data_IF_971938713210
#
_entry.id   IF_971938713210
#
_cell.length_a   1.000
_cell.length_b   1.000
_cell.length_c   1.000
_cell.angle_alpha   90.00
_cell.angle_beta   90.00
_cell.angle_gamma   90.00
#
_symmetry.space_group_name_H-M   'P 1'
#
loop_
_entity.id
_entity.type
_entity.pdbx_description
1 polymer ?
#
# COMPACT_ATOMS: atom_id res chain seq x y z
N UNK A 1 58.38 -46.17 40.50
CA UNK A 1 57.53 -45.38 40.96
C UNK A 1 57.81 -44.21 39.88
N UNK A 2 56.99 -44.09 39.57
CA UNK A 2 56.89 -42.57 38.95
C UNK A 2 57.64 -42.14 37.68
N UNK A 3 56.89 -41.07 36.74
CA UNK A 3 55.61 -40.38 36.20
C UNK A 3 55.75 -40.40 35.15
N UNK A 4 54.82 -40.61 33.77
CA UNK A 4 55.12 -40.25 32.45
C UNK A 4 54.07 -39.24 32.47
N UNK A 5 54.10 -38.22 32.47
CA UNK A 5 53.63 -36.80 32.15
C UNK A 5 53.32 -37.08 30.01
N UNK A 6 51.77 -37.42 30.20
CA UNK A 6 51.79 -36.78 28.58
C UNK A 6 50.61 -35.69 28.63
N UNK A 7 51.23 -34.51 27.76
CA UNK A 7 50.48 -33.13 27.74
C UNK A 7 49.97 -33.37 26.35
N UNK A 8 47.99 -33.60 26.23
CA UNK A 8 47.48 -33.30 25.25
C UNK A 8 47.06 -32.11 24.55
N UNK A 9 47.95 -31.49 24.16
CA UNK A 9 46.86 -29.91 23.42
C UNK A 9 45.90 -30.16 22.59
N UNK A 10 44.98 -29.77 23.10
CA UNK A 10 43.32 -29.59 21.86
C UNK A 10 43.60 -28.50 21.31
N UNK A 11 43.95 -28.35 20.29
CA UNK A 11 43.71 -27.21 19.37
C UNK A 11 41.84 -27.51 19.30
N UNK A 12 41.16 -26.62 19.88
CA UNK A 12 40.40 -26.26 18.75
C UNK A 12 40.36 -25.49 17.90
N UNK A 13 40.29 -25.67 16.36
CA UNK A 13 39.94 -24.80 15.33
C UNK A 13 38.59 -24.70 15.43
N UNK A 14 37.58 -23.59 15.61
CA UNK A 14 36.77 -22.84 15.54
C UNK A 14 36.56 -21.81 13.84
N UNK A 15 35.94 -23.22 13.00
CA UNK A 15 35.84 -22.73 11.64
C UNK A 15 34.73 -22.14 12.12
N UNK A 16 34.91 -20.47 11.59
CA UNK A 16 33.65 -19.62 11.18
C UNK A 16 33.20 -20.06 9.95
N UNK A 17 32.68 -20.53 10.05
CA UNK A 17 31.77 -20.29 7.93
C UNK A 17 30.98 -19.32 8.31
N UNK A 18 31.86 -18.14 7.14
CA UNK A 18 30.83 -17.03 6.45
C UNK A 18 29.77 -17.60 5.89
N UNK A 19 28.56 -17.07 6.08
CA UNK A 19 27.71 -17.31 4.87
C UNK A 19 28.16 -16.61 3.49
N UNK A 20 27.98 -17.03 2.04
CA UNK A 20 28.22 -16.27 0.93
C UNK A 20 27.33 -15.33 0.98
N UNK A 21 28.10 -14.57 0.49
CA UNK A 21 27.07 -13.16 0.21
C UNK A 21 26.14 -13.49 -1.25
N UNK A 22 25.20 -12.96 -1.30
CA UNK A 22 24.86 -13.49 -2.59
C UNK A 22 25.03 -12.41 -3.31
N UNK A 23 25.65 -12.29 -4.75
CA UNK A 23 25.86 -11.47 -5.96
C UNK A 23 24.99 -11.28 -6.67
N UNK A 24 23.96 -10.39 -6.93
CA UNK A 24 23.03 -10.19 -8.00
C UNK A 24 23.83 -10.05 -8.94
N UNK A 25 23.21 -9.66 -10.26
CA UNK A 25 23.18 -9.21 -11.66
C UNK A 25 21.57 -8.95 -12.56
N UNK A 26 21.52 -7.67 -12.76
CA UNK A 26 20.29 -7.49 -13.19
C UNK A 26 19.98 -7.42 -14.27
N UNK A 27 19.08 -8.12 -14.64
CA UNK A 27 18.53 -8.46 -16.05
C UNK A 27 17.71 -7.61 -16.96
N UNK A 28 17.01 -7.22 -16.07
CA UNK A 28 15.91 -5.73 -16.59
C UNK A 28 16.49 -4.88 -15.43
N UNK A 29 16.57 -3.20 -15.59
CA UNK A 29 16.44 -2.41 -14.73
C UNK A 29 15.72 -1.16 -14.81
N UNK A 30 14.60 -1.09 -14.56
CA UNK A 30 13.98 -0.27 -14.52
C UNK A 30 13.63 1.31 -14.05
N UNK A 31 13.95 2.55 -14.32
CA UNK A 31 13.82 3.61 -13.67
C UNK A 31 12.71 3.49 -12.85
N UNK A 32 13.17 3.79 -11.58
CA UNK A 32 11.74 4.51 -10.36
C UNK A 32 12.22 5.73 -9.24
N UNK A 33 11.21 5.73 -8.66
CA UNK A 33 11.84 7.11 -7.44
C UNK A 33 12.34 6.48 -6.45
N UNK A 34 12.43 7.06 -5.66
CA UNK A 34 13.33 7.05 -4.46
C UNK A 34 13.00 6.06 -3.21
N UNK A 35 13.55 5.45 -2.91
CA UNK A 35 13.00 4.31 -1.41
C UNK A 35 11.90 4.73 -0.35
N UNK A 36 11.14 5.03 -0.21
CA UNK A 36 9.93 5.18 0.54
C UNK A 36 9.86 4.97 1.75
N UNK A 37 8.93 5.53 2.89
CA UNK A 37 9.33 4.94 4.49
C UNK A 37 8.01 4.78 4.53
N UNK A 38 6.55 4.21 4.84
CA UNK A 38 5.60 4.28 5.78
C UNK A 38 5.58 4.63 7.02
N UNK A 39 6.41 4.15 7.45
CA UNK A 39 6.63 4.84 9.11
C UNK A 39 6.30 3.30 10.06
N UNK A 40 5.15 3.71 10.86
CA UNK A 40 4.53 2.71 12.37
C UNK A 40 3.03 3.06 11.23
N UNK A 41 3.14 2.20 10.24
CA UNK A 41 2.21 2.53 9.46
C UNK A 41 1.40 0.76 8.50
N UNK A 42 0.44 0.46 8.72
CA UNK A 42 -0.03 -0.65 7.61
C UNK A 42 -0.71 -0.20 6.14
N UNK A 43 0.00 0.42 5.68
CA UNK A 43 -0.47 1.36 4.79
C UNK A 43 0.57 0.95 3.30
N UNK A 44 1.38 -0.19 3.29
CA UNK A 44 2.64 -0.92 2.16
C UNK A 44 1.34 -0.37 0.45
N UNK A 45 0.37 -0.95 0.84
CA UNK A 45 -0.38 -1.03 -0.58
C UNK A 45 -0.78 0.15 -1.14
N UNK A 46 -0.43 1.39 -0.16
CA UNK A 46 -0.85 2.83 -0.99
C UNK A 46 0.97 3.45 -1.46
N UNK A 47 2.16 2.97 -0.95
CA UNK A 47 3.38 3.19 -0.75
C UNK A 47 3.69 2.39 -1.73
N UNK A 48 3.31 1.18 -2.54
CA UNK A 48 3.54 0.01 -3.34
C UNK A 48 3.02 0.48 -4.70
N UNK A 49 1.75 0.68 -4.46
CA UNK A 49 0.80 1.00 -5.61
C UNK A 49 1.02 2.70 -5.99
N UNK A 50 1.52 3.58 -5.12
CA UNK A 50 2.22 4.90 -5.96
C UNK A 50 3.42 4.47 -6.38
N UNK A 51 4.63 4.12 -5.80
CA UNK A 51 5.43 3.96 -6.34
C UNK A 51 5.18 3.21 -8.10
N UNK A 52 4.56 2.57 -8.04
CA UNK A 52 3.90 2.07 -9.17
C UNK A 52 3.61 3.12 -10.17
N UNK A 53 2.87 3.86 -9.84
CA UNK A 53 2.15 4.73 -10.61
C UNK A 53 3.02 5.91 -10.86
N UNK A 54 4.25 6.13 -10.26
CA UNK A 54 5.13 7.23 -10.02
C UNK A 54 6.42 6.70 -11.11
N UNK A 55 6.30 5.22 -11.41
CA UNK A 55 6.88 4.59 -12.74
C UNK A 55 6.18 4.67 -14.08
N UNK A 56 4.85 4.49 -13.71
CA UNK A 56 4.02 4.56 -15.06
C UNK A 56 4.17 6.08 -15.40
N UNK A 57 3.80 7.36 -14.38
CA UNK A 57 3.89 8.84 -14.90
C UNK A 57 5.28 9.05 -15.67
N UNK A 58 6.56 8.52 -15.16
CA UNK A 58 7.44 8.65 -15.74
C UNK A 58 7.83 7.87 -17.12
N UNK A 59 7.38 6.74 -17.60
CA UNK A 59 7.53 5.90 -18.71
C UNK A 59 6.07 6.98 -19.57
N UNK A 60 5.35 7.62 -19.55
CA UNK A 60 4.17 7.80 -20.26
C UNK A 60 4.14 9.37 -20.42
N UNK A 61 4.81 10.29 -19.68
CA UNK A 61 4.91 11.56 -19.45
C UNK A 61 6.33 11.88 -19.75
N UNK A 62 7.35 11.22 -18.95
CA UNK A 62 8.77 11.70 -18.83
C UNK A 62 8.97 12.26 -17.62
N UNK A 63 8.19 12.51 -16.61
CA UNK A 63 7.94 13.75 -15.45
C UNK A 63 8.08 12.57 -14.41
N UNK A 64 9.31 13.19 -13.45
CA UNK A 64 9.48 12.76 -11.97
C UNK A 64 8.20 13.34 -10.79
N UNK A 65 7.64 12.37 -10.47
CA UNK A 65 6.58 12.74 -9.47
C UNK A 65 6.56 12.45 -8.05
N UNK A 66 6.70 12.96 -6.85
CA UNK A 66 6.30 12.08 -5.90
C UNK A 66 5.10 12.51 -5.49
N UNK A 67 4.09 11.44 -5.66
CA UNK A 67 2.93 10.98 -5.01
C UNK A 67 2.31 11.07 -3.47
N UNK A 68 1.59 11.84 -3.32
CA UNK A 68 1.22 11.51 -1.67
C UNK A 68 0.51 10.29 -1.83
N UNK A 69 1.49 9.16 -1.05
CA UNK A 69 0.69 8.21 -0.67
C UNK A 69 -1.13 8.54 0.72
N UNK A 70 -0.14 9.51 0.68
CA UNK A 70 -1.28 10.20 2.49
C UNK A 70 -2.96 10.22 2.02
N UNK A 71 -2.70 10.87 0.67
CA UNK A 71 -4.03 11.20 0.02
C UNK A 71 -4.48 10.14 0.06
N UNK A 72 -4.35 9.23 -0.75
CA UNK A 72 -5.31 8.00 -1.22
C UNK A 72 -5.66 7.18 -0.16
N UNK A 73 -4.52 7.12 1.38
CA UNK A 73 -4.74 6.06 2.31
C UNK A 73 -6.22 7.15 3.24
N UNK A 74 -6.17 9.22 3.08
CA UNK A 74 -6.96 9.56 3.68
C UNK A 74 -8.39 9.78 2.85
N UNK A 75 -8.22 9.40 1.76
CA UNK A 75 -10.19 9.42 0.76
C UNK A 75 -10.17 8.03 1.27
N UNK A 76 -9.46 7.32 1.13
CA UNK A 76 -9.66 5.12 1.36
C UNK A 76 -10.67 5.37 2.39
N UNK A 77 -9.89 5.31 3.76
CA UNK A 77 -10.93 5.42 5.26
C UNK A 77 -12.04 5.34 5.52
N UNK A 78 -12.54 6.80 5.41
CA UNK A 78 -14.14 7.28 4.84
C UNK A 78 -14.44 5.31 3.85
N UNK A 79 -14.47 5.20 3.02
CA UNK A 79 -14.60 3.68 2.31
C UNK A 79 -15.17 2.81 3.55
N UNK A 80 -13.46 2.66 4.15
CA UNK A 80 -13.56 1.19 4.93
C UNK A 80 -14.62 1.64 5.94
N UNK A 81 -14.76 3.02 6.89
CA UNK A 81 -15.50 3.00 7.50
C UNK A 81 -17.00 2.88 7.35
N UNK A 82 -17.28 3.14 6.15
CA UNK A 82 -18.65 3.09 5.52
C UNK A 82 -18.99 1.68 5.47
N UNK A 83 -18.10 0.78 4.91
CA UNK A 83 -18.21 -0.71 4.57
C UNK A 83 -18.08 -1.51 6.23
N UNK A 84 -17.15 -1.24 6.84
CA UNK A 84 -17.46 -1.59 8.81
C UNK A 84 -19.02 -1.27 9.24
N UNK A 85 -19.36 0.28 9.14
CA UNK A 85 -20.98 0.25 9.56
C UNK A 85 -21.82 -0.29 8.91
N UNK A 86 -22.29 -0.46 7.54
CA UNK A 86 -22.80 -1.44 7.17
C UNK A 86 -23.04 -2.36 7.10
N UNK A 87 -22.03 -3.21 7.36
CA UNK A 87 -21.53 -4.52 7.49
C UNK A 87 -21.80 -5.03 9.24
N UNK A 88 -22.13 -4.06 9.95
CA UNK A 88 -22.27 -4.08 11.55
C UNK A 88 -20.88 -4.76 12.20
N UNK A 89 -19.96 -4.22 11.54
CA UNK A 89 -18.65 -4.62 12.14
C UNK A 89 -18.06 -6.25 11.62
N UNK A 90 -18.65 -6.30 11.06
CA UNK A 90 -18.61 -7.83 9.92
C UNK A 90 -16.84 -7.87 9.30
N UNK A 91 -17.24 -6.32 8.78
CA UNK A 91 -15.77 -6.42 7.75
C UNK A 91 -14.51 -5.83 8.70
N UNK A 92 -13.29 -6.05 7.83
CA UNK A 92 -12.29 -5.47 8.56
C UNK A 92 -12.48 -3.93 8.13
N UNK A 93 -11.84 -3.44 9.52
CA UNK A 93 -11.19 -1.74 9.69
C UNK A 93 -9.94 -2.14 10.08
N UNK A 94 -8.93 -1.95 9.45
CA UNK A 94 -7.81 -1.98 9.39
C UNK A 94 -6.65 -1.00 8.87
N UNK A 95 -5.60 -0.72 8.85
CA UNK A 95 -4.67 0.44 7.93
C UNK A 95 -4.88 0.00 6.60
N UNK A 96 -4.32 -1.55 6.51
CA UNK A 96 -4.31 -2.53 5.32
C UNK A 96 -5.07 -2.08 4.22
N UNK A 97 -4.88 -2.10 2.94
CA UNK A 97 -5.78 -2.25 1.86
C UNK A 97 -4.66 -3.54 0.46
N UNK A 98 -5.39 -2.61 -1.01
CA UNK A 98 -4.45 -3.62 -1.65
C UNK A 98 -4.93 -2.18 -2.88
N UNK A 99 -3.94 -2.53 -3.96
CA UNK A 99 -4.09 -1.69 -5.14
C UNK A 99 -4.75 -1.06 -5.84
N UNK A 100 -5.88 -2.01 -5.89
CA UNK A 100 -7.57 -1.55 -6.28
C UNK A 100 -8.11 -0.53 -5.33
N UNK A 101 -8.05 0.02 -4.15
CA UNK A 101 -8.14 0.65 -3.55
C UNK A 101 -7.73 1.73 -3.78
N UNK A 102 -6.16 2.05 -4.07
CA UNK A 102 -5.15 3.18 -4.86
C UNK A 102 -6.21 3.78 -6.15
N UNK A 103 -6.39 3.04 -6.50
CA UNK A 103 -7.37 3.24 -8.25
C UNK A 103 -8.39 3.53 -7.92
N UNK A 104 -9.30 3.26 -7.02
CA UNK A 104 -10.28 3.44 -6.56
C UNK A 104 -10.75 5.18 -6.03
N UNK A 105 -9.84 5.53 -5.32
CA UNK A 105 -9.45 6.71 -4.58
C UNK A 105 -8.90 7.25 -6.11
N UNK A 106 -7.97 7.26 -6.64
CA UNK A 106 -7.74 7.84 -7.93
C UNK A 106 -8.41 8.50 -8.98
N UNK A 107 -9.53 7.43 -9.19
CA UNK A 107 -10.43 7.53 -9.74
C UNK A 107 -11.34 8.37 -9.59
N UNK A 108 -11.96 8.61 -8.14
CA UNK A 108 -12.85 9.10 -7.42
C UNK A 108 -12.77 10.31 -6.83
N UNK A 109 -10.93 10.88 -6.63
CA UNK A 109 -10.43 11.90 -6.07
C UNK A 109 -9.26 12.58 -6.39
N UNK A 110 -8.65 11.58 -7.55
CA UNK A 110 -7.28 12.17 -8.08
C UNK A 110 -6.56 12.11 -7.84
N UNK A 111 -4.93 12.76 -7.93
CA UNK A 111 -3.85 12.36 -7.31
C UNK A 111 -3.64 13.94 -6.43
N UNK A 112 -2.75 14.23 -6.16
CA UNK A 112 -1.11 15.17 -5.43
C UNK A 112 -0.26 14.69 -5.12
N UNK A 113 0.80 15.49 -5.32
CA UNK A 113 1.65 15.61 -5.22
C UNK A 113 2.30 15.59 -3.65
N UNK A 114 3.35 15.05 -2.82
CA UNK A 114 3.88 15.00 -1.83
C UNK A 114 3.80 16.01 -1.08
N UNK A 115 4.51 17.06 -1.81
CA UNK A 115 4.36 18.55 -1.40
C UNK A 115 3.13 19.71 -1.46
N UNK A 116 2.53 18.73 -1.89
CA UNK A 116 0.63 19.44 -1.77
C UNK A 116 -0.16 18.51 -0.60
N UNK A 117 0.44 17.63 0.20
CA UNK A 117 -0.57 16.84 1.09
C UNK A 117 0.69 15.69 1.39
N UNK A 118 1.36 15.98 2.61
CA UNK A 118 2.27 15.16 3.45
C UNK A 118 1.74 13.75 4.56
N UNK A 119 0.31 14.40 4.43
CA UNK A 119 -0.17 13.16 5.63
C UNK A 119 0.08 13.08 7.01
N UNK A 120 1.04 14.14 7.57
CA UNK A 120 1.65 14.01 8.72
C UNK A 120 0.95 15.23 9.23
N UNK A 121 0.79 14.97 10.70
CA UNK A 121 0.19 16.26 11.32
C UNK A 121 1.87 17.10 11.87
N UNK A 122 1.28 18.47 12.60
CA UNK A 122 1.71 19.44 12.85
C UNK A 122 3.50 18.56 13.31
N UNK A 123 4.46 18.77 13.09
CA UNK A 123 5.49 18.24 13.65
C UNK A 123 6.10 16.87 13.91
N UNK A 124 5.55 16.04 13.31
CA UNK A 124 5.85 14.71 12.86
C UNK A 124 6.72 14.57 11.36
N UNK A 125 7.52 13.78 11.94
CA UNK A 125 8.50 13.44 10.76
C UNK A 125 8.16 12.23 10.34
N UNK A 126 7.78 11.30 11.08
CA UNK A 126 7.24 9.84 10.39
C UNK A 126 5.74 9.62 10.93
N UNK A 127 4.94 8.78 9.72
CA UNK A 127 4.09 8.20 9.79
C UNK A 127 3.54 7.46 11.08
N UNK A 128 2.27 7.59 12.23
CA UNK A 128 2.31 6.52 13.14
C UNK A 128 0.29 6.69 13.21
N UNK A 129 0.37 5.68 12.57
CA UNK A 129 -1.27 5.57 12.06
C UNK A 129 -1.99 4.93 13.72
N UNK A 130 -1.44 4.54 14.09
CA UNK A 130 -1.88 3.62 15.91
C UNK A 130 -2.80 4.03 16.72
N UNK A 131 -2.63 5.27 16.71
CA UNK A 131 -3.80 6.11 17.51
C UNK A 131 -5.01 6.50 16.94
N UNK A 132 -4.55 6.94 16.04
CA UNK A 132 -6.05 7.61 14.71
C UNK A 132 -6.69 6.28 14.57
N UNK A 133 -6.02 5.45 14.36
CA UNK A 133 -7.37 3.92 13.98
C UNK A 133 -7.67 3.58 15.06
N UNK A 134 -7.21 3.06 16.29
CA UNK A 134 -7.48 2.55 17.01
C UNK A 134 -9.00 3.42 18.09
N UNK A 135 -8.77 4.87 17.69
CA UNK A 135 -9.88 5.83 18.02
C UNK A 135 -10.92 5.87 16.93
N UNK A 136 -10.70 5.85 16.00
CA UNK A 136 -11.33 5.81 14.59
C UNK A 136 -12.63 4.46 15.06
N UNK A 137 -11.56 3.37 15.34
CA UNK A 137 -12.30 2.22 15.25
C UNK A 137 -13.31 2.03 16.55
N UNK A 138 -13.44 2.93 17.57
CA UNK A 138 -13.75 2.99 18.91
C UNK A 138 -14.92 3.86 18.70
N UNK A 139 -14.79 4.72 17.61
CA UNK A 139 -16.18 5.74 17.11
C UNK A 139 -16.39 4.81 16.40
N UNK A 140 -16.79 3.84 15.55
CA UNK A 140 -17.21 3.28 14.70
C UNK A 140 -17.96 1.95 15.21
N UNK A 141 -16.99 1.71 16.25
CA UNK A 141 -18.06 0.35 17.14
C UNK A 141 -19.42 0.87 18.21
N UNK A 142 -19.27 2.35 18.68
CA UNK A 142 -20.09 2.96 19.29
C UNK A 142 -20.95 3.25 18.19
N UNK A 143 -21.16 3.46 17.21
CA UNK A 143 -21.89 3.84 15.65
C UNK A 143 -23.15 2.42 15.42
N UNK A 144 -22.19 1.54 15.82
CA UNK A 144 -22.74 0.14 15.15
C UNK A 144 -23.31 -0.46 16.44
N UNK A 145 -22.83 -0.21 17.94
CA UNK A 145 -23.69 -0.57 18.79
C UNK A 145 -25.08 0.31 19.18
N UNK A 146 -24.78 1.36 18.62
CA UNK A 146 -26.29 2.51 17.81
C UNK A 146 -26.92 2.92 19.33
N UNK A 147 -26.96 3.23 20.04
CA UNK A 147 -27.88 3.03 21.61
C UNK A 147 -29.24 3.96 21.78
N UNK A 148 -28.91 5.04 20.93
CA UNK A 148 -30.13 5.25 20.44
C UNK A 148 -31.14 5.24 19.51
N UNK A 149 -31.02 3.64 18.98
CA UNK A 149 -31.79 3.18 18.21
C UNK A 149 -31.69 3.82 16.82
N UNK A 150 -30.80 4.47 16.89
CA UNK A 150 -30.79 5.25 15.31
C UNK A 150 -29.59 6.02 14.54
N UNK A 151 -28.80 5.83 13.63
CA UNK A 151 -27.76 5.52 13.57
C UNK A 151 -27.49 7.33 13.17
N UNK A 152 -26.92 8.01 14.02
CA UNK A 152 -26.29 9.50 13.86
C UNK A 152 -26.33 10.16 12.68
N UNK A 153 -26.69 10.80 12.09
CA UNK A 153 -26.41 11.58 10.48
C UNK A 153 -25.06 12.41 10.52
N UNK A 154 -24.55 12.72 11.77
CA UNK A 154 -23.24 13.43 12.23
C UNK A 154 -22.16 12.34 11.60
N UNK A 155 -22.49 11.06 12.15
CA UNK A 155 -21.15 9.97 12.57
C UNK A 155 -20.35 10.23 11.25
N UNK A 156 -20.94 10.31 9.87
CA UNK A 156 -19.47 10.36 8.97
C UNK A 156 -18.69 12.13 8.98
N UNK A 157 -19.65 13.18 9.28
CA UNK A 157 -18.76 14.48 9.36
C UNK A 157 -17.68 13.93 10.93
N UNK A 158 -17.70 13.63 11.91
CA UNK A 158 -17.02 12.98 13.14
C UNK A 158 -15.81 11.96 12.46
N UNK A 159 -16.43 11.23 11.54
CA UNK A 159 -15.36 10.41 11.14
C UNK A 159 -13.82 11.39 10.28
N UNK A 160 -14.92 12.02 9.29
CA UNK A 160 -13.67 12.81 8.57
C UNK A 160 -13.05 13.67 9.30
N UNK A 161 -13.71 14.29 10.66
CA UNK A 161 -12.81 15.69 11.24
C UNK A 161 -11.58 15.28 12.24
N UNK A 162 -11.66 13.21 12.64
CA UNK A 162 -11.08 12.64 13.35
C UNK A 162 -9.83 12.89 11.85
N UNK A 163 -10.21 12.26 11.02
CA UNK A 163 -8.57 12.30 9.28
C UNK A 163 -8.22 12.85 9.48
N UNK A 164 -9.17 14.52 9.31
CA UNK A 164 -8.39 15.62 9.06
C UNK A 164 -7.51 16.48 10.24
N UNK A 165 -7.34 16.08 11.62
CA UNK A 165 -6.79 15.84 12.82
C UNK A 165 -5.64 15.17 12.33
N UNK A 166 -5.47 13.46 12.33
CA UNK A 166 -4.71 13.05 11.76
C UNK A 166 -3.72 13.34 11.12
N UNK A 167 -4.09 13.34 9.65
CA UNK A 167 -3.83 13.34 8.32
C UNK A 167 -3.79 14.97 7.31
N UNK A 168 -4.62 15.79 7.94
CA UNK A 168 -4.75 16.73 7.53
C UNK A 168 -5.71 16.61 6.56
N UNK A 169 -6.06 17.92 6.00
CA UNK A 169 -7.41 18.42 5.39
C UNK A 169 -7.15 18.18 3.67
N UNK A 170 -8.00 17.61 3.01
CA UNK A 170 -7.84 17.11 1.65
C UNK A 170 -7.83 18.27 0.51
N UNK A 171 -6.75 19.12 0.27
CA UNK A 171 -6.89 19.84 -0.63
C UNK A 171 -7.25 20.42 -1.97
N UNK A 172 -7.62 21.14 -1.60
CA UNK A 172 -9.15 21.61 -2.93
C UNK A 172 -8.58 22.59 -4.05
N UNK A 173 -7.48 22.87 -3.68
CA UNK A 173 -6.21 23.61 -4.93
C UNK A 173 -4.82 23.60 -4.81
N UNK A 174 -3.90 23.19 -5.37
CA UNK A 174 -2.78 23.39 -4.70
C UNK A 174 -1.44 23.81 -5.84
N UNK A 175 -0.26 24.57 -5.69
CA UNK A 175 0.39 24.69 -6.61
C UNK A 175 1.32 23.72 -7.09
N UNK A 176 2.10 23.53 -7.90
CA UNK A 176 2.62 23.02 -8.86
C UNK A 176 3.86 22.95 -9.81
N UNK A 177 4.64 23.72 -9.68
CA UNK A 177 5.96 24.09 -10.44
C UNK A 177 5.21 24.77 -11.37
N UNK A 178 4.70 26.15 -10.93
CA UNK A 178 4.66 27.54 -10.67
C UNK A 178 3.11 27.44 -11.38
N UNK A 179 2.22 26.35 -11.33
CA UNK A 179 0.76 26.38 -11.42
C UNK A 179 0.01 25.87 -10.93
N UNK A 180 -1.25 25.99 -10.54
CA UNK A 180 -2.32 25.94 -9.76
C UNK A 180 -3.18 24.69 -10.28
N UNK A 181 -3.45 23.48 -9.25
CA UNK A 181 -4.27 22.12 -9.78
C UNK A 181 -4.81 22.56 -8.63
N UNK A 182 -6.05 21.44 -8.96
CA UNK A 182 -6.95 20.63 -8.38
C UNK A 182 -6.52 19.37 -8.64
N UNK A 183 -6.46 18.51 -7.62
CA UNK A 183 -6.21 16.43 -7.23
C UNK A 183 -6.80 16.41 -8.82
N UNK A 184 -8.01 16.13 -9.64
CA UNK A 184 -8.75 15.88 -10.70
C UNK A 184 -7.68 16.59 -12.24
N UNK A 185 -7.43 17.75 -11.74
CA UNK A 185 -6.51 18.42 -13.20
C UNK A 185 -4.98 17.97 -12.80
N UNK A 186 -4.52 18.18 -11.90
CA UNK A 186 -3.16 17.13 -11.55
C UNK A 186 -3.51 15.51 -11.81
N UNK A 187 -4.04 15.00 -11.55
CA UNK A 187 -4.15 13.22 -12.66
C UNK A 187 -4.29 13.40 -13.92
N UNK A 188 -4.81 13.96 -15.02
CA UNK A 188 -5.08 14.59 -15.75
C UNK A 188 -4.08 14.88 -16.45
N UNK A 189 -3.22 16.01 -15.74
CA UNK A 189 -1.71 15.96 -15.90
C UNK A 189 -0.59 15.30 -16.54
N UNK A 190 -0.80 14.11 -15.32
CA UNK A 190 0.21 13.23 -15.04
C UNK A 190 -0.06 11.98 -16.01
N UNK A 191 -1.45 12.16 -16.76
CA UNK A 191 -1.91 10.98 -17.54
C UNK A 191 -2.22 9.63 -17.16
N UNK A 192 -2.75 9.61 -16.11
CA UNK A 192 -2.93 8.25 -14.98
C UNK A 192 -4.62 8.11 -15.18
N UNK A 193 -4.65 6.95 -15.34
CA UNK A 193 -6.27 6.60 -15.92
C UNK A 193 -6.78 5.43 -14.92
N UNK A 194 -7.12 5.22 -13.96
CA UNK A 194 -7.52 3.91 -13.32
C UNK A 194 -8.06 2.37 -13.88
N UNK A 195 -8.46 2.76 -14.88
CA UNK A 195 -9.17 1.82 -15.80
C UNK A 195 -8.05 1.50 -17.09
N UNK A 196 -6.56 1.82 -16.87
CA UNK A 196 -6.01 1.17 -17.71
C UNK A 196 -4.75 0.46 -16.97
N UNK A 197 -5.20 -0.27 -16.26
CA UNK A 197 -4.61 -1.16 -15.05
C UNK A 197 -5.70 -2.57 -14.85
N UNK A 198 -4.93 -3.47 -14.86
CA UNK A 198 -5.62 -5.01 -14.36
C UNK A 198 -4.73 -5.34 -12.75
N UNK A 199 -5.71 -6.17 -12.34
CA UNK A 199 -5.25 -7.10 -11.31
C UNK A 199 -5.00 -8.59 -11.69
N UNK A 200 -4.19 -9.00 -11.88
CA UNK A 200 -4.06 -10.34 -11.92
C UNK A 200 -4.22 -11.14 -10.89
N UNK A 201 -4.13 -12.61 -10.38
CA UNK A 201 -4.19 -13.37 -9.56
C UNK A 201 -3.63 -14.90 -10.24
N UNK A 202 -3.43 -15.62 -9.49
CA UNK A 202 -3.20 -17.36 -9.55
C UNK A 202 -3.82 -18.27 -8.47
N UNK A 203 -5.36 -18.51 -8.59
CA UNK A 203 -5.74 -19.52 -7.16
C UNK A 203 -6.92 -20.71 -8.28
N UNK A 204 -6.31 -21.88 -7.91
CA UNK A 204 -6.80 -23.30 -8.57
C UNK A 204 -8.79 -23.65 -8.01
N UNK A 205 -8.45 -22.46 -6.67
CA UNK A 205 -10.27 -22.92 -6.37
C UNK A 205 -11.28 -21.58 -7.01
N UNK A 206 -10.96 -21.45 -7.83
CA UNK A 206 -11.76 -20.59 -8.75
C UNK A 206 -11.33 -20.98 -10.24
N UNK A 207 -12.23 -20.82 -11.56
CA UNK A 207 -12.11 -21.03 -12.62
C UNK A 207 -10.91 -20.01 -13.00
N UNK A 208 -9.84 -20.37 -13.92
CA UNK A 208 -9.49 -19.83 -14.98
C UNK A 208 -9.88 -18.72 -15.87
N UNK A 209 -9.21 -17.65 -16.40
CA UNK A 209 -9.69 -16.65 -17.54
C UNK A 209 -11.01 -16.35 -17.09
N UNK A 210 -11.38 -16.02 -15.65
CA UNK A 210 -12.62 -15.45 -14.81
C UNK A 210 -12.07 -14.42 -13.48
N UNK A 211 -12.88 -13.57 -13.72
CA UNK A 211 -12.87 -12.71 -12.65
C UNK A 211 -13.96 -13.10 -11.17
N UNK A 212 -12.81 -12.65 -9.92
CA UNK A 212 -13.59 -12.91 -8.68
C UNK A 212 -13.15 -12.43 -7.77
N UNK A 213 -13.68 -11.97 -6.77
CA UNK A 213 -12.96 -11.30 -5.60
C UNK A 213 -12.16 -12.02 -4.76
N UNK A 214 -11.31 -11.71 -4.60
CA UNK A 214 -10.41 -12.44 -3.78
C UNK A 214 -11.12 -12.41 -2.03
N UNK A 215 -10.77 -13.18 -1.25
CA UNK A 215 -11.92 -13.45 -0.41
C UNK A 215 -10.45 -12.82 0.75
N UNK A 216 -9.74 -12.23 1.03
CA UNK A 216 -9.18 -11.69 2.50
C UNK A 216 -9.64 -10.41 2.68
N UNK A 217 -9.16 -10.05 4.21
CA UNK A 217 -9.75 -9.18 4.86
C UNK A 217 -9.64 -7.68 4.45
N UNK A 218 -8.22 -7.43 4.19
CA UNK A 218 -7.79 -6.05 3.25
C UNK A 218 -8.79 -6.01 1.89
N UNK A 219 -9.21 -6.98 1.09
CA UNK A 219 -10.14 -6.73 0.66
C UNK A 219 -11.50 -6.55 0.43
N UNK A 220 -11.98 -5.12 1.03
CA UNK A 220 -13.05 -4.09 1.84
C UNK A 220 -13.73 -3.93 0.65
N UNK A 221 -13.32 -3.65 -0.35
CA UNK A 221 -14.06 -2.77 -1.22
C UNK A 221 -14.41 -3.80 -2.47
N UNK A 222 -14.28 -4.59 -2.31
CA UNK A 222 -14.74 -6.77 -2.92
C UNK A 222 -13.98 -5.98 -4.55
N UNK A 223 -12.72 -5.37 -4.64
CA UNK A 223 -11.87 -5.51 -6.24
C UNK A 223 -11.99 -6.70 -6.79
N UNK A 224 -11.82 -7.16 -7.84
CA UNK A 224 -12.06 -7.88 -8.82
C UNK A 224 -10.98 -8.17 -9.20
N UNK A 225 -10.53 -9.97 -9.31
CA UNK A 225 -8.43 -9.52 -10.07
C UNK A 225 -9.07 -11.08 -10.59
N UNK A 226 -8.31 -11.11 -12.17
CA UNK A 226 -8.38 -11.70 -13.17
C UNK A 226 -7.91 -13.09 -12.97
N UNK A 227 -8.23 -14.24 -13.08
CA UNK A 227 -7.37 -15.26 -12.32
C UNK A 227 -6.81 -15.85 -13.66
N UNK A 228 -5.93 -16.89 -13.76
CA UNK A 228 -4.68 -16.93 -15.00
C UNK A 228 -4.07 -18.25 -14.00
N UNK A 229 -3.59 -19.18 -15.09
CA UNK A 229 -3.00 -20.11 -14.27
C UNK A 229 -1.19 -19.75 -14.11
N UNK A 230 -0.82 -20.37 -12.80
CA UNK A 230 0.68 -19.52 -12.45
C UNK A 230 1.55 -19.54 -13.09
N UNK A 231 1.77 -20.50 -14.67
CA UNK A 231 2.54 -20.38 -15.51
C UNK A 231 2.21 -19.29 -16.34
N UNK A 232 1.30 -18.82 -16.52
CA UNK A 232 1.37 -17.69 -17.40
C UNK A 232 1.01 -16.37 -16.44
N UNK A 233 0.55 -16.54 -15.18
CA UNK A 233 1.05 -15.53 -13.89
C UNK A 233 2.31 -14.67 -14.09
N UNK A 234 3.20 -15.91 -13.97
CA UNK A 234 5.25 -15.33 -14.03
C UNK A 234 5.25 -14.78 -15.34
N UNK A 235 5.15 -15.53 -16.13
CA UNK A 235 5.62 -15.14 -17.64
C UNK A 235 4.58 -13.29 -17.83
N UNK A 236 4.10 -13.27 -17.48
CA UNK A 236 3.14 -11.89 -17.65
C UNK A 236 4.05 -11.06 -16.83
N UNK A 237 4.27 -11.37 -15.48
CA UNK A 237 5.74 -10.48 -14.73
C UNK A 237 6.82 -10.20 -15.38
N UNK A 238 7.99 -11.29 -15.71
CA UNK A 238 8.31 -11.17 -16.77
C UNK A 238 8.51 -10.70 -18.11
N UNK A 239 7.20 -10.97 -18.69
CA UNK A 239 7.08 -10.27 -19.98
C UNK A 239 6.96 -8.09 -19.83
N UNK A 240 6.01 -7.66 -18.79
CA UNK A 240 5.70 -6.58 -18.34
C UNK A 240 7.25 -5.86 -18.27
N UNK A 241 8.16 -6.58 -17.16
CA UNK A 241 9.75 -5.86 -16.69
C UNK A 241 10.41 -5.88 -18.18
N UNK A 242 10.36 -6.88 -19.11
CA UNK A 242 11.18 -6.78 -20.38
C UNK A 242 10.73 -5.86 -21.23
N UNK A 243 9.54 -5.50 -21.51
CA UNK A 243 8.96 -4.51 -22.02
C UNK A 243 8.49 -3.13 -21.13
N UNK A 244 9.57 -2.57 -20.17
CA UNK A 244 9.61 -1.43 -19.77
C UNK A 244 8.27 -1.13 -18.77
N UNK A 245 7.76 -2.44 -17.94
CA UNK A 245 6.37 -2.13 -17.00
C UNK A 245 6.92 -2.31 -15.97
N UNK A 246 6.36 -1.25 -14.62
CA UNK A 246 6.88 -1.62 -13.48
C UNK A 246 5.90 -2.64 -13.16
N UNK A 247 5.39 -3.18 -11.82
CA UNK A 247 4.93 -4.69 -11.05
C UNK A 247 4.10 -3.72 -9.94
N UNK A 248 3.07 -3.33 -9.91
CA UNK A 248 2.20 -3.44 -8.58
C UNK A 248 2.41 -5.50 -7.72
N UNK A 249 2.54 -5.62 -6.73
CA UNK A 249 2.88 -6.53 -6.60
C UNK A 249 2.86 -7.21 -4.93
N UNK A 250 1.46 -7.79 -4.66
CA UNK A 250 1.10 -8.13 -3.15
C UNK A 250 1.74 -9.43 -2.73
N UNK A 251 2.61 -9.62 -1.92
CA UNK A 251 2.78 -11.34 -1.59
C UNK A 251 3.02 -11.11 -0.12
N UNK A 252 2.79 -12.54 0.53
CA UNK A 252 3.08 -13.13 1.92
C UNK A 252 4.43 -12.69 2.02
N UNK A 253 5.28 -11.97 2.82
CA UNK A 253 6.70 -11.64 3.44
C UNK A 253 6.73 -11.93 4.80
N UNK A 254 5.85 -12.78 5.37
CA UNK A 254 5.99 -13.72 6.68
C UNK A 254 6.96 -14.71 6.79
N UNK A 255 8.01 -15.14 5.61
CA UNK A 255 8.75 -16.08 5.66
C UNK A 255 9.93 -15.78 5.60
N UNK A 256 10.86 -16.59 6.42
CA UNK A 256 12.04 -16.08 7.08
C UNK A 256 13.20 -15.91 6.24
N UNK A 257 14.07 -15.16 5.72
CA UNK A 257 14.66 -14.77 5.20
C UNK A 257 16.64 -15.34 5.68
#
# INVERSE_FOLDING_TARGET
MNKLIISSVIVLSSFIGFSQEYQFTSIVDLDCSTVKSQGNTGTCWSFSTSSFLESEIKRITNMNVDLSEMYTVRNTYPKKAWNYVMRQGKAQFSQGGLAHDVLNSVESYGLVPEVAFTGLANNDQKHNHSEMVAVLKAMLNAYIDNPARKLSPRWKTSIEAILDIYLGKNPKTFAYNGKDYTPKSFQKMVKIKANDYVTLTSFKHQPFYNNFVLSIPDNFSNGSMYNVPLDEFEQIMVNALKNGYSIELDIDVSEKT
#
